data_IF_657817993621
#
_entry.id   IF_657817993621
#
_cell.length_a   1.000
_cell.length_b   1.000
_cell.length_c   1.000
_cell.angle_alpha   90.00
_cell.angle_beta   90.00
_cell.angle_gamma   90.00
#
_symmetry.space_group_name_H-M   'P 1'
#
loop_
_entity.id
_entity.type
_entity.pdbx_description
1 polymer ?
#
# COMPACT_ATOMS: atom_id res chain seq x y z
N UNK A 1 17.77 14.45 6.09
CA UNK A 1 17.67 13.24 6.15
C UNK A 1 17.35 13.00 4.82
N UNK A 2 18.11 12.47 3.94
CA UNK A 2 17.99 12.79 2.14
C UNK A 2 19.10 11.82 1.64
N UNK A 3 19.88 11.13 2.32
CA UNK A 3 21.43 10.55 1.88
C UNK A 3 21.57 9.10 1.85
N UNK A 4 20.46 8.47 1.63
CA UNK A 4 20.66 7.00 1.72
C UNK A 4 20.57 6.01 0.30
N UNK A 5 19.79 6.99 -0.93
CA UNK A 5 19.48 6.83 -1.91
C UNK A 5 20.61 6.23 -3.08
N UNK A 6 21.69 7.25 -2.79
CA UNK A 6 22.45 7.75 -3.60
C UNK A 6 23.88 6.60 -3.59
N UNK A 7 23.82 5.53 -2.64
CA UNK A 7 25.06 5.05 -2.16
C UNK A 7 24.74 3.60 -2.83
N UNK A 8 23.75 3.03 -3.78
CA UNK A 8 23.81 2.22 -4.48
C UNK A 8 24.69 2.09 -5.79
N UNK A 9 25.15 3.53 -6.11
CA UNK A 9 26.12 3.45 -7.49
C UNK A 9 27.58 4.35 -7.29
N UNK A 10 28.02 4.33 -5.46
CA UNK A 10 28.99 5.23 -5.48
C UNK A 10 30.50 3.70 -5.71
N UNK A 11 30.99 4.46 -6.97
CA UNK A 11 31.70 3.41 -7.46
C UNK A 11 33.06 3.25 -6.36
N UNK A 12 33.04 2.04 -5.51
CA UNK A 12 33.75 1.50 -4.99
C UNK A 12 35.18 1.55 -5.97
N UNK A 13 36.40 1.94 -5.18
CA UNK A 13 37.57 2.16 -6.12
C UNK A 13 38.16 1.00 -6.05
N UNK A 14 37.43 -0.40 -6.27
CA UNK A 14 38.19 -1.46 -6.44
C UNK A 14 38.06 -1.93 -8.26
N UNK A 15 38.46 -3.39 -8.27
CA UNK A 15 38.71 -3.61 -9.74
C UNK A 15 37.27 -4.05 -10.24
N UNK A 16 35.80 -3.97 -10.11
CA UNK A 16 34.78 -3.53 -10.46
C UNK A 16 34.06 -2.29 -9.92
N UNK A 17 34.15 -1.68 -11.20
CA UNK A 17 33.74 -0.44 -11.31
C UNK A 17 32.60 -0.50 -12.10
N UNK A 18 31.23 -0.27 -11.28
CA UNK A 18 29.79 -0.11 -12.19
C UNK A 18 29.69 1.08 -13.11
N UNK A 19 30.79 2.05 -13.28
CA UNK A 19 30.85 3.24 -14.56
C UNK A 19 31.34 3.00 -15.11
N UNK A 20 32.51 1.93 -15.45
CA UNK A 20 33.15 0.75 -16.32
C UNK A 20 32.92 0.08 -17.00
N UNK A 21 32.37 -0.81 -16.17
CA UNK A 21 31.66 -2.20 -16.62
C UNK A 21 30.21 -2.00 -17.24
N UNK A 22 29.75 -1.71 -18.00
CA UNK A 22 27.87 -1.58 -18.28
C UNK A 22 27.30 -2.44 -18.05
N UNK A 23 26.86 -2.15 -17.20
CA UNK A 23 26.13 -3.53 -15.58
C UNK A 23 25.07 -2.08 -14.88
N UNK A 24 23.74 -2.34 -15.88
CA UNK A 24 22.66 -1.60 -15.35
C UNK A 24 22.34 -1.51 -13.61
N UNK A 25 22.97 -0.30 -13.23
CA UNK A 25 22.73 0.10 -12.22
C UNK A 25 21.75 0.96 -11.88
N UNK A 26 20.87 -0.29 -11.31
CA UNK A 26 19.01 0.37 -11.02
C UNK A 26 18.93 0.71 -9.41
N UNK A 27 19.49 1.80 -10.20
CA UNK A 27 18.75 2.85 -8.35
C UNK A 27 17.35 2.03 -8.06
N UNK A 28 17.73 1.01 -6.82
CA UNK A 28 16.52 1.43 -6.12
C UNK A 28 15.52 2.26 -5.48
N UNK A 29 14.88 3.19 -6.71
CA UNK A 29 14.61 4.24 -6.33
C UNK A 29 13.17 4.28 -5.27
N UNK A 30 13.56 4.44 -3.81
CA UNK A 30 12.80 4.01 -2.99
C UNK A 30 11.14 5.20 -3.50
N UNK A 31 11.45 6.01 -3.99
CA UNK A 31 10.56 7.34 -5.02
C UNK A 31 9.20 6.58 -6.05
N UNK A 32 10.12 5.63 -6.36
CA UNK A 32 8.90 4.63 -7.36
C UNK A 32 8.35 3.26 -6.49
N UNK A 33 8.65 3.16 -5.22
CA UNK A 33 8.28 1.83 -4.46
C UNK A 33 7.10 2.87 -3.90
N UNK A 34 7.17 3.76 -3.05
CA UNK A 34 6.48 5.14 -2.46
C UNK A 34 5.41 5.55 -3.13
N UNK A 35 5.66 5.96 -4.51
CA UNK A 35 4.39 6.37 -5.84
C UNK A 35 3.40 5.27 -6.06
N UNK A 36 4.14 3.90 -6.20
CA UNK A 36 3.30 2.96 -6.73
C UNK A 36 2.39 2.49 -5.37
N UNK A 37 2.99 2.41 -4.21
CA UNK A 37 1.93 2.49 -3.02
C UNK A 37 0.81 3.36 -2.65
N UNK A 38 1.39 4.42 -2.87
CA UNK A 38 0.52 5.61 -2.64
C UNK A 38 -0.94 5.72 -3.86
N UNK A 39 -0.43 5.51 -4.85
CA UNK A 39 -1.58 5.08 -5.78
C UNK A 39 -2.42 3.80 -5.50
N UNK A 40 -2.09 2.86 -5.40
CA UNK A 40 -2.85 1.55 -5.40
C UNK A 40 -3.47 1.85 -3.82
N UNK A 41 -3.36 2.40 -2.76
CA UNK A 41 -4.32 2.39 -1.47
C UNK A 41 -4.63 3.99 -1.86
N UNK A 42 -4.60 4.89 -2.78
CA UNK A 42 -5.85 6.47 -2.82
C UNK A 42 -6.92 4.99 -3.43
N UNK A 43 -6.48 4.20 -4.92
CA UNK A 43 -7.49 3.59 -5.43
C UNK A 43 -8.59 2.85 -4.64
N UNK A 44 -7.88 2.31 -3.61
CA UNK A 44 -8.27 0.99 -2.54
C UNK A 44 -9.60 1.96 -1.59
N UNK A 45 -8.63 2.67 -1.20
CA UNK A 45 -9.21 3.99 -0.21
C UNK A 45 -10.59 4.29 -0.55
N UNK A 46 -10.47 4.87 -2.10
CA UNK A 46 -11.55 5.84 -2.44
C UNK A 46 -12.58 4.43 -2.32
N UNK A 47 -12.34 3.26 -2.90
CA UNK A 47 -13.34 2.24 -3.25
C UNK A 47 -13.97 1.69 -1.73
N UNK A 48 -12.96 1.91 -0.93
CA UNK A 48 -13.69 1.25 0.45
C UNK A 48 -14.67 2.38 0.77
N UNK A 49 -14.74 3.81 0.28
CA UNK A 49 -15.26 4.37 0.90
C UNK A 49 -16.88 4.82 0.41
N UNK A 50 -16.94 4.54 -0.74
CA UNK A 50 -17.86 3.99 -1.69
C UNK A 50 -18.91 2.90 -1.18
N UNK A 51 -18.25 1.84 -0.35
CA UNK A 51 -18.99 0.50 -0.27
C UNK A 51 -19.14 0.86 0.79
N UNK A 52 -18.45 1.29 1.61
CA UNK A 52 -19.06 1.85 3.63
C UNK A 52 -20.12 2.81 3.09
N UNK A 53 -19.97 3.58 2.42
CA UNK A 53 -21.78 4.59 2.23
C UNK A 53 -23.02 4.01 1.81
N UNK A 54 -22.70 2.82 0.65
CA UNK A 54 -23.74 2.31 0.31
C UNK A 54 -24.38 0.74 1.42
N UNK A 55 -23.70 0.47 2.46
CA UNK A 55 -23.87 -0.69 3.22
C UNK A 55 -24.50 0.15 3.97
N UNK A 56 -23.45 1.62 4.74
CA UNK A 56 -24.62 2.47 5.90
C UNK A 56 -25.58 2.94 5.09
N UNK A 57 -25.88 3.13 3.90
CA UNK A 57 -27.26 3.60 4.03
C UNK A 57 -28.27 2.68 3.49
N UNK A 58 -27.95 1.68 3.17
CA UNK A 58 -28.56 0.44 3.43
C UNK A 58 -28.83 -0.03 4.33
N UNK A 59 -28.20 -0.13 5.44
CA UNK A 59 -27.97 -0.40 6.90
C UNK A 59 -29.38 0.94 7.38
N UNK A 60 -28.90 1.66 7.18
CA UNK A 60 -30.09 3.16 7.82
C UNK A 60 -31.95 2.46 7.41
N UNK A 61 -32.00 2.74 5.82
CA UNK A 61 -33.07 2.29 4.90
C UNK A 61 -33.61 1.24 5.11
N UNK A 62 -33.16 0.09 6.16
CA UNK A 62 -33.92 -1.26 6.05
C UNK A 62 -35.50 -1.36 6.71
N UNK A 63 -35.99 -0.43 7.70
CA UNK A 63 -36.93 -0.26 7.76
C UNK A 63 -37.51 -1.41 8.75
N UNK A 64 -36.92 -2.10 9.48
CA UNK A 64 -36.90 -3.51 10.24
C UNK A 64 -36.74 -4.69 9.18
N UNK A 65 -37.15 -4.86 8.03
CA UNK A 65 -36.98 -5.87 7.37
C UNK A 65 -35.73 -6.79 7.93
N UNK A 66 -36.11 -8.42 7.77
CA UNK A 66 -34.39 -8.88 8.77
C UNK A 66 -33.42 -8.98 7.94
N UNK A 67 -34.22 -9.19 6.46
CA UNK A 67 -33.42 -9.42 5.70
C UNK A 67 -32.26 -8.68 5.16
N UNK A 68 -32.81 -7.32 4.85
CA UNK A 68 -31.72 -5.86 4.63
C UNK A 68 -31.14 -5.86 5.14
N UNK A 69 -31.11 -5.78 6.77
CA UNK A 69 -30.48 -5.74 7.92
C UNK A 69 -29.29 -6.85 7.81
N UNK A 70 -29.53 -8.19 7.79
CA UNK A 70 -28.64 -9.05 7.46
C UNK A 70 -27.66 -8.51 6.22
N UNK A 71 -28.13 -8.32 5.19
CA UNK A 71 -27.03 -8.40 3.79
C UNK A 71 -26.53 -7.04 4.20
N UNK A 72 -27.01 -5.97 4.85
CA UNK A 72 -26.40 -4.67 5.15
C UNK A 72 -24.85 -4.92 6.27
N UNK A 73 -25.72 -5.64 7.51
CA UNK A 73 -24.06 -6.31 8.35
C UNK A 73 -22.77 -7.25 7.83
N UNK A 74 -23.48 -7.97 6.62
CA UNK A 74 -22.84 -9.07 5.94
C UNK A 74 -21.91 -7.58 5.42
N UNK A 75 -22.47 -6.97 4.67
CA UNK A 75 -21.88 -5.80 3.83
C UNK A 75 -20.52 -4.93 4.53
N UNK A 76 -21.30 -4.92 5.68
CA UNK A 76 -20.33 -3.68 6.75
C UNK A 76 -19.32 -4.37 7.22
N UNK A 77 -19.45 -6.20 7.16
CA UNK A 77 -18.28 -7.04 7.89
C UNK A 77 -17.13 -7.00 7.10
N UNK A 78 -17.84 -7.55 5.75
CA UNK A 78 -16.55 -7.45 4.52
C UNK A 78 -15.79 -6.16 4.66
N UNK A 79 -16.40 -5.06 4.50
CA UNK A 79 -15.77 -3.42 4.48
C UNK A 79 -15.14 -3.71 5.54
N UNK A 80 -15.33 -3.82 6.93
CA UNK A 80 -14.38 -3.65 7.89
C UNK A 80 -13.06 -4.52 8.28
N UNK A 81 -13.24 -5.92 7.51
CA UNK A 81 -12.16 -6.62 7.16
C UNK A 81 -11.15 -5.74 6.40
N UNK A 82 -12.06 -5.72 4.90
CA UNK A 82 -10.97 -4.67 4.33
C UNK A 82 -9.63 -3.70 4.65
N UNK A 83 -10.50 -2.61 5.55
CA UNK A 83 -9.89 -1.99 6.17
C UNK A 83 -8.43 -2.39 6.99
N UNK A 84 -9.38 -3.33 7.58
CA UNK A 84 -8.23 -3.67 8.85
C UNK A 84 -6.89 -4.98 7.98
N UNK A 85 -7.00 -5.06 7.00
CA UNK A 85 -6.25 -5.72 6.03
C UNK A 85 -5.69 -4.49 5.34
N UNK A 86 -5.88 -3.68 5.13
CA UNK A 86 -4.85 -2.31 4.32
C UNK A 86 -4.32 -1.80 5.61
N UNK A 87 -4.54 -1.49 6.97
CA UNK A 87 -4.02 -1.17 7.83
C UNK A 87 -2.56 -2.35 8.17
N UNK A 88 -2.95 -3.61 8.30
CA UNK A 88 -1.76 -4.63 8.01
C UNK A 88 -0.91 -4.35 6.77
N UNK A 89 -1.52 -4.20 5.64
CA UNK A 89 -0.41 -3.74 4.99
C UNK A 89 0.60 -3.00 5.18
N UNK A 90 -0.14 -2.03 5.68
CA UNK A 90 1.06 -0.47 5.70
C UNK A 90 2.61 -0.89 6.69
N UNK A 91 1.69 -1.91 7.72
CA UNK A 91 3.39 -2.68 8.46
C UNK A 91 4.23 -3.43 7.65
N UNK A 92 3.14 -4.32 6.86
CA UNK A 92 4.62 -5.18 6.38
C UNK A 92 5.58 -4.27 5.51
N UNK A 93 4.88 -3.40 4.70
CA UNK A 93 5.82 -2.34 3.41
C UNK A 93 6.75 -1.54 4.26
N UNK A 94 6.05 -1.14 5.58
CA UNK A 94 7.15 -0.35 6.50
C UNK A 94 8.05 -1.43 6.78
N UNK A 95 8.25 -2.48 7.13
CA UNK A 95 9.07 -3.68 7.04
C UNK A 95 10.07 -3.74 6.16
N UNK A 96 9.54 -4.29 5.43
CA UNK A 96 10.18 -4.04 4.50
C UNK A 96 11.54 -3.18 3.59
N UNK A 97 11.21 -1.60 3.45
CA UNK A 97 11.47 -1.08 3.61
C UNK A 97 12.89 -0.80 4.30
N UNK A 98 12.19 -1.16 5.45
CA UNK A 98 13.51 -0.82 6.62
C UNK A 98 14.68 -1.59 6.44
N UNK A 99 14.38 -2.94 5.98
CA UNK A 99 15.28 -4.15 5.74
C UNK A 99 16.03 -4.29 4.53
N UNK A 100 15.94 -3.68 3.71
CA UNK A 100 16.52 -3.28 2.09
C UNK A 100 17.63 -2.64 2.53
N UNK A 101 17.77 -1.23 3.83
CA UNK A 101 18.46 -0.12 4.16
C UNK A 101 19.47 -0.88 4.97
N UNK A 102 19.76 -2.27 5.20
CA UNK A 102 20.82 -2.53 6.15
C UNK A 102 21.69 -3.31 5.17
#
# INVERSE_FOLDING_TARGET
>A
MVNYIAAVCRQGTGLIDPGKANIPCTNANDQTVQTIFFVVFGIIGGLLLVFMVIAGARYALSKGEPDNIQQAKNELKYTLIGIAIVALAAAIVNFVINNIQT
#
